data_IF_451473876948
#
_entry.id   IF_451473876948
#
_cell.length_a   1.000
_cell.length_b   1.000
_cell.length_c   1.000
_cell.angle_alpha   90.00
_cell.angle_beta   90.00
_cell.angle_gamma   90.00
#
_symmetry.space_group_name_H-M   'P 1'
#
loop_
_entity.id
_entity.type
_entity.pdbx_description
1 polymer ?
#
# COMPACT_ATOMS: atom_id res chain seq x y z
N UNK A 1 -7.58 14.22 19.85
CA UNK A 1 -6.39 13.09 19.43
C UNK A 1 -5.89 13.72 18.67
N UNK A 2 -4.12 13.57 18.69
CA UNK A 2 -3.36 13.80 17.54
C UNK A 2 -3.22 12.76 16.52
N UNK A 3 -2.84 13.11 15.49
CA UNK A 3 -2.60 12.24 14.65
C UNK A 3 -0.96 12.56 13.80
N UNK A 4 -0.31 11.87 14.41
CA UNK A 4 1.74 12.33 13.35
C UNK A 4 1.62 11.27 12.31
N UNK A 5 2.37 11.43 11.30
CA UNK A 5 3.15 11.33 10.35
C UNK A 5 4.63 11.38 10.30
N UNK A 6 5.07 10.51 10.83
CA UNK A 6 7.00 10.76 10.43
C UNK A 6 7.40 9.48 9.15
N UNK A 7 8.14 10.40 8.79
CA UNK A 7 9.10 9.32 7.56
C UNK A 7 10.73 9.17 8.05
N UNK A 8 11.04 7.97 7.94
CA UNK A 8 12.76 8.05 8.23
C UNK A 8 13.39 6.94 7.46
N UNK A 9 14.48 6.73 7.72
CA UNK A 9 15.33 5.40 7.02
C UNK A 9 15.68 4.57 7.71
N UNK A 10 15.53 3.30 7.55
CA UNK A 10 15.81 2.08 8.06
C UNK A 10 17.34 1.75 7.99
N UNK A 11 18.53 2.11 9.78
CA UNK A 11 19.77 1.47 9.43
C UNK A 11 20.48 0.39 8.89
N UNK A 12 19.36 -0.29 8.90
CA UNK A 12 20.48 -2.30 9.05
C UNK A 12 20.43 -2.70 7.40
N UNK A 13 21.79 -3.06 7.15
CA UNK A 13 22.24 -3.85 6.13
C UNK A 13 22.46 -4.95 5.89
N UNK A 14 22.36 -5.98 5.09
CA UNK A 14 22.54 -7.31 4.42
C UNK A 14 22.01 -8.48 5.29
N UNK A 15 22.35 -9.47 5.69
CA UNK A 15 21.73 -10.90 6.25
C UNK A 15 20.86 -10.71 7.55
N UNK A 16 21.43 -9.37 8.75
CA UNK A 16 20.75 -9.33 9.82
C UNK A 16 19.84 -8.37 9.31
N UNK A 17 19.78 -7.83 8.86
CA UNK A 17 18.73 -6.77 8.25
C UNK A 17 17.10 -7.21 8.35
N UNK A 18 17.03 -8.26 7.92
CA UNK A 18 15.61 -8.73 7.80
C UNK A 18 15.43 -9.41 9.71
N UNK A 19 15.86 -10.13 10.14
CA UNK A 19 15.92 -10.27 11.93
C UNK A 19 15.37 -9.09 12.76
N UNK A 20 16.56 -8.35 12.70
CA UNK A 20 16.24 -7.02 13.38
C UNK A 20 15.65 -6.04 12.80
N UNK A 21 14.88 -6.29 11.50
CA UNK A 21 13.61 -5.72 10.75
C UNK A 21 12.33 -6.43 11.40
N UNK A 22 11.96 -7.69 11.82
CA UNK A 22 10.97 -8.31 12.25
C UNK A 22 11.41 -7.86 13.49
N UNK A 23 12.44 -8.10 14.56
CA UNK A 23 12.28 -7.49 15.95
C UNK A 23 11.62 -6.40 16.26
N UNK A 24 12.35 -5.31 15.47
CA UNK A 24 11.92 -3.88 15.51
C UNK A 24 10.20 -3.33 15.42
N UNK A 25 9.85 -4.08 14.57
CA UNK A 25 8.46 -4.38 13.96
C UNK A 25 7.71 -4.45 15.27
N UNK A 26 8.04 -6.01 16.10
CA UNK A 26 7.47 -6.89 16.94
C UNK A 26 7.46 -5.54 17.90
N UNK A 27 8.59 -4.79 18.63
CA UNK A 27 9.18 -3.97 19.64
C UNK A 27 7.93 -2.94 19.80
N UNK A 28 8.21 -2.03 18.32
CA UNK A 28 7.35 -0.97 17.79
C UNK A 28 5.95 -1.01 18.08
N UNK A 29 5.38 -2.14 17.32
CA UNK A 29 4.26 -2.93 17.86
C UNK A 29 3.60 -3.07 19.27
N UNK A 30 4.57 -3.76 20.29
CA UNK A 30 3.85 -3.88 21.99
C UNK A 30 3.89 -2.35 22.11
N UNK A 31 5.48 -1.10 22.00
CA UNK A 31 5.17 -0.25 22.57
C UNK A 31 3.83 0.33 22.15
N UNK A 32 3.65 0.46 20.41
CA UNK A 32 2.20 1.13 20.40
C UNK A 32 0.85 0.62 21.22
N UNK A 33 0.98 -0.49 21.30
CA UNK A 33 -0.23 -1.01 21.73
C UNK A 33 0.03 -1.05 23.59
N UNK A 34 0.63 -0.92 23.94
CA UNK A 34 1.21 -0.28 25.58
C UNK A 34 0.57 1.24 25.51
N UNK A 35 0.68 2.10 25.06
CA UNK A 35 0.31 3.64 24.70
C UNK A 35 -1.35 2.97 24.16
N UNK A 36 -1.77 2.26 23.72
CA UNK A 36 -2.69 2.54 22.84
C UNK A 36 -3.10 3.67 22.03
N UNK A 37 -1.66 3.38 21.67
CA UNK A 37 -1.58 4.01 19.85
C UNK A 37 -2.31 2.97 18.77
N UNK A 38 -2.87 3.94 18.08
CA UNK A 38 -3.87 2.98 16.53
C UNK A 38 -2.62 3.54 15.69
N UNK A 39 -2.48 3.18 14.39
CA UNK A 39 -1.90 3.19 13.30
C UNK A 39 -1.63 2.73 11.78
N UNK A 40 -0.67 3.00 11.69
CA UNK A 40 -0.43 1.72 10.68
C UNK A 40 1.39 2.50 9.74
N UNK A 41 2.34 1.45 9.69
CA UNK A 41 3.37 1.62 9.07
C UNK A 41 3.65 0.59 7.74
N UNK A 42 4.50 1.74 6.82
CA UNK A 42 4.75 0.98 5.91
C UNK A 42 6.21 1.13 5.70
N UNK A 43 7.14 -0.37 5.07
CA UNK A 43 8.35 -0.36 4.87
C UNK A 43 8.30 -0.55 3.55
N UNK A 44 8.88 0.63 3.31
CA UNK A 44 9.42 0.01 1.61
C UNK A 44 11.35 0.51 1.25
N UNK A 45 11.95 -0.47 1.17
CA UNK A 45 12.87 -1.12 1.05
C UNK A 45 13.34 -0.30 2.23
N UNK A 46 14.72 0.27 2.49
CA UNK A 46 14.83 0.98 3.71
C UNK A 46 14.58 2.01 4.07
N UNK A 47 12.92 2.70 3.61
CA UNK A 47 12.46 3.80 4.02
C UNK A 47 10.90 3.37 4.65
N UNK A 48 10.63 3.81 5.61
CA UNK A 48 9.63 3.94 6.95
C UNK A 48 8.56 5.06 6.97
N UNK A 49 7.80 4.65 6.84
CA UNK A 49 6.40 5.97 7.04
C UNK A 49 5.86 5.59 7.88
N UNK A 50 5.74 6.13 9.18
CA UNK A 50 4.76 5.61 10.33
C UNK A 50 3.92 6.45 10.47
N UNK A 51 2.83 6.58 10.88
CA UNK A 51 1.20 6.83 11.08
C UNK A 51 0.97 6.55 12.24
N UNK A 52 0.62 7.83 13.10
CA UNK A 52 0.24 6.63 14.54
C UNK A 52 -0.62 8.07 15.51
N UNK A 53 -2.07 7.47 15.95
CA UNK A 53 -3.15 8.34 16.30
C UNK A 53 -2.94 7.83 17.49
N UNK A 54 -3.50 8.95 18.53
CA UNK A 54 -3.61 8.62 20.06
C UNK A 54 -3.78 10.25 20.77
N UNK A 55 -3.61 9.60 22.13
CA UNK A 55 -3.45 11.19 23.13
C UNK A 55 -2.31 11.35 22.91
N UNK A 56 -2.47 12.90 22.98
CA UNK A 56 -1.31 13.81 22.75
C UNK A 56 0.08 13.50 23.63
N UNK A 57 0.00 13.28 24.46
CA UNK A 57 1.07 12.87 25.65
C UNK A 57 1.79 11.07 24.45
N UNK A 58 0.71 10.31 25.06
CA UNK A 58 0.80 9.25 24.09
C UNK A 58 1.88 9.48 22.47
N UNK A 59 1.51 10.06 22.12
CA UNK A 59 1.74 9.78 20.31
C UNK A 59 3.00 11.24 20.76
N UNK A 60 3.84 11.87 21.76
CA UNK A 60 4.58 12.72 22.08
C UNK A 60 5.59 11.76 22.05
N UNK A 61 5.18 10.94 22.84
CA UNK A 61 5.79 9.49 23.81
C UNK A 61 6.26 8.66 22.81
N UNK A 62 5.88 8.10 21.76
CA UNK A 62 5.95 7.59 20.60
C UNK A 62 7.23 7.88 19.76
N UNK A 63 6.42 9.21 19.64
CA UNK A 63 7.85 10.56 18.72
C UNK A 63 9.59 10.37 19.49
N UNK A 64 9.28 10.40 20.33
CA UNK A 64 10.91 10.68 21.45
C UNK A 64 11.33 9.09 21.72
N UNK A 65 10.69 7.99 21.57
CA UNK A 65 10.55 6.72 21.55
C UNK A 65 11.46 6.36 20.18
N UNK A 66 10.85 6.60 19.12
CA UNK A 66 11.21 7.04 17.94
C UNK A 66 12.80 7.79 17.26
N UNK A 67 13.09 8.87 18.02
CA UNK A 67 14.24 9.41 18.20
C UNK A 67 15.64 8.69 18.59
N UNK A 68 15.02 7.86 19.64
CA UNK A 68 16.18 6.99 20.34
C UNK A 68 16.37 5.85 19.67
N UNK A 69 15.66 5.39 18.81
CA UNK A 69 15.57 4.23 17.98
C UNK A 69 17.27 3.79 17.22
N UNK A 70 17.89 3.34 18.23
CA UNK A 70 19.47 3.53 16.83
C UNK A 70 18.52 2.45 15.47
N UNK A 71 18.21 1.82 15.31
CA UNK A 71 17.39 1.04 14.17
C UNK A 71 17.09 2.98 13.06
N UNK A 72 16.07 3.62 13.28
CA UNK A 72 15.48 4.67 13.12
C UNK A 72 17.02 6.17 12.52
N UNK A 73 17.34 6.55 11.38
CA UNK A 73 17.85 7.67 11.30
C UNK A 73 17.50 8.57 10.17
N UNK A 74 17.87 9.84 9.78
CA UNK A 74 17.20 10.75 9.73
C UNK A 74 15.51 10.63 9.59
N UNK A 75 15.21 11.11 11.10
CA UNK A 75 13.53 10.67 11.45
C UNK A 75 13.03 12.36 10.86
N UNK A 76 12.04 12.54 10.17
CA UNK A 76 11.29 13.49 10.06
C UNK A 76 9.73 13.46 10.62
N UNK A 77 9.56 15.08 11.04
CA UNK A 77 8.51 14.74 11.31
C UNK A 77 7.46 15.45 10.57
N UNK A 78 6.26 14.60 9.38
CA UNK A 78 6.10 15.48 8.79
C UNK A 78 4.90 15.87 8.63
N UNK A 79 3.91 15.80 9.17
CA UNK A 79 3.00 16.59 10.37
C UNK A 79 2.18 16.23 11.31
N UNK A 80 1.55 17.03 12.04
CA UNK A 80 0.93 16.80 13.59
C UNK A 80 -0.21 17.38 13.61
N UNK A 81 -1.34 16.11 13.21
CA UNK A 81 -3.09 17.20 12.84
C UNK A 81 -3.62 16.82 14.14
N UNK A 82 -4.57 17.32 14.98
CA UNK A 82 -5.86 17.42 15.64
C UNK A 82 -6.87 16.60 14.82
N UNK A 83 -7.41 15.71 15.28
CA UNK A 83 -8.45 14.44 14.96
C UNK A 83 -9.31 14.10 16.60
N UNK A 84 -10.64 14.22 15.07
CA UNK A 84 -11.34 14.24 16.05
C UNK A 84 -12.18 12.65 16.71
N UNK A 85 -11.63 11.58 15.45
CA UNK A 85 -11.74 10.23 15.26
C UNK A 85 -10.28 9.20 15.05
N UNK A 86 -9.97 7.69 15.90
CA UNK A 86 -9.24 7.48 14.99
C UNK A 86 -9.43 7.03 14.02
N UNK A 87 -8.72 6.60 12.50
CA UNK A 87 -9.00 6.33 11.48
C UNK A 87 -8.30 4.57 11.60
N UNK A 88 -7.66 3.76 12.65
CA UNK A 88 -7.46 2.85 12.48
C UNK A 88 -7.82 2.33 13.92
N UNK A 89 -8.49 0.92 13.53
CA UNK A 89 -8.97 0.08 15.08
C UNK A 89 -7.72 -0.24 15.56
N UNK A 90 -6.49 -0.18 15.30
CA UNK A 90 -5.52 -0.78 16.18
C UNK A 90 -4.43 -0.36 15.47
N UNK A 91 -2.83 -1.04 15.80
CA UNK A 91 -1.62 -0.64 15.22
C UNK A 91 -1.25 -1.75 14.33
N UNK A 92 -0.53 -1.36 13.25
CA UNK A 92 -0.56 -2.65 11.79
C UNK A 92 0.75 -2.42 11.29
N UNK A 93 1.16 -3.74 10.79
CA UNK A 93 2.31 -3.32 9.65
C UNK A 93 1.25 -3.42 8.50
N UNK A 94 1.28 -2.13 7.42
CA UNK A 94 0.67 -1.81 6.47
C UNK A 94 1.25 -2.69 4.96
N UNK A 95 2.00 -2.70 4.59
CA UNK A 95 3.08 -2.98 3.64
C UNK A 95 4.49 -2.80 4.14
N UNK A 96 4.95 -4.03 3.59
CA UNK A 96 6.31 -4.53 3.69
C UNK A 96 7.06 -4.97 2.05
N UNK A 97 8.20 -3.85 1.51
CA UNK A 97 8.29 -4.76 0.48
C UNK A 97 9.42 -3.89 -0.30
N UNK A 98 9.56 -4.27 -1.43
CA UNK A 98 10.94 -3.22 -2.72
C UNK A 98 9.93 -2.04 -3.18
N UNK A 99 8.64 -2.03 -3.18
CA UNK A 99 7.78 -1.15 -4.61
C UNK A 99 8.52 0.16 -4.95
N UNK A 100 9.12 0.69 -5.95
CA UNK A 100 9.04 1.94 -5.83
C UNK A 100 7.95 2.75 -5.79
N UNK A 101 6.83 2.55 -6.00
CA UNK A 101 5.51 3.53 -5.97
C UNK A 101 5.68 3.67 -4.21
N UNK A 102 5.59 2.72 -3.12
CA UNK A 102 5.63 3.32 -1.99
C UNK A 102 6.39 4.06 -1.61
N UNK A 103 7.73 3.09 -1.77
CA UNK A 103 9.27 4.01 -1.57
C UNK A 103 9.37 5.81 -2.08
N UNK A 104 8.70 6.02 -2.94
CA UNK A 104 8.90 7.47 -3.82
C UNK A 104 8.11 8.74 -3.09
N UNK A 105 6.99 8.42 -2.85
CA UNK A 105 6.84 9.88 -1.70
C UNK A 105 7.20 9.49 -0.40
N UNK A 106 7.84 8.41 0.32
CA UNK A 106 8.70 8.71 1.57
C UNK A 106 10.09 9.61 1.27
N UNK A 107 10.64 8.93 -0.29
CA UNK A 107 12.24 9.73 -0.16
C UNK A 107 11.62 10.97 -0.80
N UNK A 108 10.61 11.40 -1.57
CA UNK A 108 10.43 13.00 -1.74
C UNK A 108 10.24 13.63 -0.06
N UNK A 109 9.93 13.07 0.68
CA UNK A 109 9.57 14.22 1.90
C UNK A 109 11.14 13.63 3.02
N UNK A 110 11.89 12.71 2.76
CA UNK A 110 12.84 13.02 3.41
C UNK A 110 14.15 14.59 2.93
N UNK A 111 14.03 14.56 1.72
CA UNK A 111 14.05 15.85 0.56
C UNK A 111 13.50 17.32 1.17
N UNK A 112 12.43 17.12 0.52
CA UNK A 112 11.74 18.17 0.95
C UNK A 112 10.32 17.67 1.24
N UNK A 113 9.74 18.60 2.49
CA UNK A 113 8.72 18.03 3.21
C UNK A 113 7.81 19.91 2.75
N UNK A 114 6.99 19.30 1.37
CA UNK A 114 5.47 19.56 1.49
C UNK A 114 4.41 19.03 1.48
N UNK A 115 3.17 20.09 1.32
CA UNK A 115 2.35 19.44 1.91
C UNK A 115 1.32 18.50 0.92
N UNK A 116 1.72 18.39 -0.64
CA UNK A 116 1.37 17.54 -1.61
C UNK A 116 1.46 15.93 -1.36
N UNK A 117 2.78 16.03 -0.37
CA UNK A 117 3.48 14.62 -0.44
C UNK A 117 3.18 14.12 1.04
N UNK A 118 2.52 14.85 1.47
CA UNK A 118 2.11 14.40 2.84
C UNK A 118 1.37 14.47 2.63
N UNK A 119 0.00 14.91 2.09
CA UNK A 119 -0.98 14.55 1.88
C UNK A 119 -1.55 13.06 0.85
N UNK A 120 -0.78 12.67 0.11
CA UNK A 120 -0.63 11.90 -0.46
C UNK A 120 -0.18 10.50 0.21
N UNK A 121 0.97 10.52 1.10
CA UNK A 121 1.61 9.51 1.71
C UNK A 121 0.53 9.05 2.76
N UNK A 122 -0.46 10.34 3.36
CA UNK A 122 -1.47 9.68 4.44
C UNK A 122 -2.48 9.46 4.08
N UNK A 123 -3.00 9.75 2.84
CA UNK A 123 -3.86 9.43 1.81
C UNK A 123 -3.68 7.49 1.44
N UNK A 124 -2.22 7.52 1.28
CA UNK A 124 -2.10 6.03 0.76
C UNK A 124 -2.20 4.92 2.14
N UNK A 125 -1.37 5.92 3.45
CA UNK A 125 -1.50 4.53 4.47
C UNK A 125 -3.07 4.65 4.79
N UNK A 126 -3.74 5.77 5.03
CA UNK A 126 -5.20 5.01 5.10
C UNK A 126 -5.78 4.15 4.08
N UNK A 127 -5.42 4.55 2.90
CA UNK A 127 -5.72 3.58 2.05
C UNK A 127 -5.28 1.78 1.79
N UNK A 128 -4.62 1.81 3.20
CA UNK A 128 -4.21 0.22 3.29
C UNK A 128 -4.61 -0.38 4.76
N UNK A 129 -4.69 0.70 5.22
CA UNK A 129 -5.30 0.44 6.57
C UNK A 129 -6.89 0.13 6.69
N UNK A 130 -7.86 0.70 5.40
CA UNK A 130 -8.87 0.52 5.34
C UNK A 130 -9.67 -1.21 4.82
N UNK A 131 -10.21 -2.10 6.02
CA UNK A 131 -10.42 -3.01 5.65
C UNK A 131 -11.46 -3.16 4.44
N UNK A 132 -12.15 -2.16 4.32
CA UNK A 132 -13.81 -2.16 3.25
C UNK A 132 -12.64 -2.78 1.76
N UNK A 133 -13.65 -3.75 1.62
CA UNK A 133 -13.19 -4.30 0.31
C UNK A 133 -13.12 -3.71 -1.05
N UNK A 134 -11.65 -3.21 -1.74
CA UNK A 134 -11.57 -2.59 -2.49
C UNK A 134 -12.78 -3.14 -4.02
N UNK A 135 -13.88 -2.41 -3.81
CA UNK A 135 -14.75 -3.13 -5.08
C UNK A 135 -13.87 -2.12 -6.23
N UNK A 136 -13.71 -3.19 -7.41
CA UNK A 136 -12.62 -2.76 -8.35
C UNK A 136 -13.98 -1.89 -9.19
N UNK A 137 -13.20 -0.99 -9.80
CA UNK A 137 -13.87 -0.01 -10.84
C UNK A 137 -14.82 -1.11 -11.36
N UNK A 138 -15.85 -0.82 -11.50
CA UNK A 138 -17.16 -1.13 -12.52
C UNK A 138 -16.70 -0.91 -13.65
N UNK A 139 -16.65 -2.18 -14.54
CA UNK A 139 -16.18 -2.26 -15.70
C UNK A 139 -17.35 -1.45 -16.27
N UNK A 140 -17.18 -0.28 -16.80
CA UNK A 140 -18.19 0.37 -17.63
C UNK A 140 -18.72 -0.52 -18.99
N UNK A 141 -19.43 -0.93 -18.96
CA UNK A 141 -19.94 -1.90 -20.10
C UNK A 141 -20.18 -0.60 -21.38
N UNK A 142 -19.39 -0.66 -22.30
CA UNK A 142 -19.28 -0.18 -23.34
C UNK A 142 -18.55 -1.27 -24.66
N UNK A 143 -19.35 -1.92 -25.03
CA UNK A 143 -19.75 -2.82 -26.56
C UNK A 143 -20.66 -3.88 -26.46
N UNK A 144 -21.87 -2.91 -26.73
CA UNK A 144 -23.06 -3.92 -27.48
C UNK A 144 -23.42 -2.64 -28.12
N UNK A 145 -23.20 -3.13 -29.64
CA UNK A 145 -23.96 -2.72 -30.50
C UNK A 145 -23.30 -2.59 -31.87
N UNK A 146 -23.47 -4.22 -32.46
CA UNK A 146 -23.84 -3.90 -33.90
C UNK A 146 -24.40 -5.23 -34.44
N UNK A 147 -25.49 -4.81 -34.44
CA UNK A 147 -26.61 -5.98 -35.36
C UNK A 147 -26.95 -5.29 -36.47
N UNK A 148 -27.00 -5.27 -37.63
CA UNK A 148 -27.35 -4.77 -38.94
C UNK A 148 -27.09 -5.88 -39.57
N UNK A 149 -28.33 -6.32 -39.67
CA UNK A 149 -28.99 -6.93 -40.90
C UNK A 149 -28.75 -7.09 -42.80
N UNK A 150 -28.67 -8.65 -43.18
CA UNK A 150 -28.79 -8.53 -44.02
C UNK A 150 -29.16 -9.93 -44.84
N UNK A 151 -30.92 -9.91 -44.87
CA UNK A 151 -31.20 -11.27 -45.53
C UNK A 151 -31.38 -11.48 -47.22
N UNK A 152 -31.13 -12.54 -47.21
CA UNK A 152 -31.68 -13.06 -49.06
C UNK A 152 -30.05 -13.53 -50.05
N UNK A 153 -30.58 -15.27 -49.50
CA UNK A 153 -30.81 -16.60 -50.29
C UNK A 153 -30.77 -16.12 -51.84
N UNK A 154 -30.11 -16.72 -52.53
CA UNK A 154 -30.13 -18.45 -52.38
C UNK A 154 -28.84 -18.90 -52.66
N UNK A 155 -29.22 -20.70 -52.61
CA UNK A 155 -28.00 -21.55 -52.66
C UNK A 155 -27.12 -21.87 -54.40
N UNK A 156 -26.79 -22.26 -54.06
CA UNK A 156 -26.34 -23.98 -55.32
C UNK A 156 -25.87 -25.23 -54.72
N UNK A 157 -26.13 -26.44 -55.09
CA UNK A 157 -26.25 -27.52 -55.17
C UNK A 157 -24.42 -27.99 -54.60
N UNK A 158 -24.97 -29.36 -54.43
CA UNK A 158 -24.64 -30.53 -53.88
C UNK A 158 -23.45 -30.93 -54.75
N UNK A 159 -22.40 -31.16 -55.23
CA UNK A 159 -21.57 -32.60 -55.66
C UNK A 159 -21.44 -33.93 -54.87
N UNK A 160 -22.19 -35.06 -55.18
CA UNK A 160 -21.03 -35.85 -54.63
C UNK A 160 -19.79 -36.72 -54.89
N UNK A 161 -19.54 -37.73 -54.00
CA UNK A 161 -18.30 -38.42 -54.07
C UNK A 161 -16.97 -38.15 -54.38
N UNK A 162 -15.90 -38.75 -53.82
CA UNK A 162 -15.78 -40.08 -53.30
C UNK A 162 -14.30 -40.43 -52.61
N UNK A 163 -14.08 -41.30 -51.55
CA UNK A 163 -13.18 -42.00 -51.51
C UNK A 163 -11.62 -41.80 -51.26
N UNK A 164 -11.21 -42.45 -50.16
CA UNK A 164 -10.45 -43.08 -49.65
C UNK A 164 -9.17 -43.41 -49.80
N UNK A 165 -8.21 -43.33 -48.60
CA UNK A 165 -6.85 -44.02 -48.32
C UNK A 165 -5.27 -43.99 -49.19
N UNK A 166 -4.22 -44.45 -48.86
CA UNK A 166 -3.63 -44.47 -47.17
C UNK A 166 -2.74 -43.89 -47.26
N UNK A 167 -1.96 -44.11 -46.07
CA UNK A 167 -0.43 -44.44 -44.87
C UNK A 167 0.80 -44.13 -46.23
N UNK A 168 2.18 -43.68 -46.22
CA UNK A 168 3.47 -44.83 -46.00
C UNK A 168 4.00 -43.72 -45.50
N UNK A 169 4.72 -43.32 -44.36
CA UNK A 169 5.91 -44.08 -43.98
C UNK A 169 7.26 -43.21 -44.22
#
# INVERSE_FOLDING_TARGET
>A
MRSLLTVSEFALRGGEAERGLRRWVAETRAIHAGLELTGGMVLARNLIADLVEGEAGAVALALRRAREARHQVHLVVVDSLTVRTRTFAGWSLLYQGSSTYVAAPIAALLEVQDAYHSHRLRSMLKAFGDPAPRRPPAKTGAAARHETEAAGMPAPMAVPSARASPRRR
#
